data_IF_771518867166
#
_entry.id   IF_771518867166
#
_cell.length_a   1.000
_cell.length_b   1.000
_cell.length_c   1.000
_cell.angle_alpha   90.00
_cell.angle_beta   90.00
_cell.angle_gamma   90.00
#
_symmetry.space_group_name_H-M   'P 1'
#
loop_
_entity.id
_entity.type
_entity.pdbx_description
1 polymer ?
#
# COMPACT_ATOMS: atom_id res chain seq x y z
N UNK A 1 -7.23 -7.45 21.64
CA UNK A 1 -6.08 -6.74 22.06
C UNK A 1 -5.59 -6.21 20.70
N UNK A 2 -5.27 -4.80 20.45
CA UNK A 2 -5.11 -4.67 19.24
C UNK A 2 -3.07 -4.54 19.31
N UNK A 3 -2.72 -4.75 18.34
CA UNK A 3 -1.48 -4.56 18.04
C UNK A 3 -1.14 -3.89 16.78
N UNK A 4 -0.44 -2.51 17.51
CA UNK A 4 -0.38 -1.66 15.66
C UNK A 4 1.20 -1.98 15.59
N UNK A 5 1.47 -2.37 14.12
CA UNK A 5 2.43 -2.58 13.83
C UNK A 5 2.75 -1.00 12.68
N UNK A 6 4.25 -0.70 13.27
CA UNK A 6 4.14 0.76 13.01
C UNK A 6 5.45 0.04 12.25
N UNK A 7 5.88 0.75 10.70
CA UNK A 7 6.83 0.48 9.98
C UNK A 7 7.20 1.69 9.74
N UNK A 8 9.05 2.07 9.41
CA UNK A 8 9.38 3.22 8.98
C UNK A 8 10.97 3.59 8.68
N UNK A 9 11.92 4.29 8.34
CA UNK A 9 13.06 4.32 7.73
C UNK A 9 12.52 6.01 8.04
N UNK A 10 13.96 6.53 9.17
CA UNK A 10 14.07 7.77 8.41
C UNK A 10 13.44 9.07 9.01
N UNK A 11 12.22 8.45 9.68
CA UNK A 11 10.62 9.33 10.05
C UNK A 11 11.39 10.00 10.78
N UNK A 12 11.64 10.46 12.00
CA UNK A 12 12.31 11.52 13.13
C UNK A 12 11.07 11.85 13.66
N UNK A 13 10.38 13.65 13.34
CA UNK A 13 9.51 13.91 14.07
C UNK A 13 8.15 13.33 13.90
N UNK A 14 7.86 12.61 12.97
CA UNK A 14 6.72 12.18 12.01
C UNK A 14 6.50 10.90 12.84
N UNK A 15 6.97 10.21 13.05
CA UNK A 15 7.22 8.70 13.93
C UNK A 15 6.71 9.26 15.75
N UNK A 16 7.33 10.42 16.02
CA UNK A 16 7.19 10.68 17.17
C UNK A 16 5.25 10.99 17.15
N UNK A 17 5.03 12.03 16.24
CA UNK A 17 3.50 12.36 16.04
C UNK A 17 2.82 10.93 15.79
N UNK A 18 3.02 9.51 14.92
CA UNK A 18 2.35 8.72 14.97
C UNK A 18 2.29 7.85 15.80
N UNK A 19 3.54 7.72 17.14
CA UNK A 19 3.28 7.11 17.88
C UNK A 19 2.41 7.99 19.28
N UNK A 20 3.32 9.00 19.43
CA UNK A 20 1.70 9.64 20.38
C UNK A 20 0.50 9.88 19.89
N UNK A 21 -0.48 9.86 18.88
CA UNK A 21 -1.54 9.18 18.36
C UNK A 21 -1.92 7.91 18.12
N UNK A 22 -1.17 7.47 18.63
CA UNK A 22 -1.74 5.91 18.79
C UNK A 22 -2.14 6.03 20.18
N UNK A 23 -0.87 6.09 21.19
CA UNK A 23 -1.39 6.38 22.38
C UNK A 23 -2.59 7.10 23.05
N UNK A 24 -2.74 8.28 22.07
CA UNK A 24 -4.05 8.95 22.77
C UNK A 24 -5.61 8.39 22.18
N UNK A 25 -5.47 7.76 20.22
CA UNK A 25 -6.45 7.17 20.05
C UNK A 25 -6.98 5.74 20.65
N UNK A 26 -5.78 5.05 21.40
CA UNK A 26 -6.46 3.86 21.84
C UNK A 26 -6.51 3.59 23.45
N UNK A 27 -5.93 4.98 24.37
CA UNK A 27 -5.98 4.91 25.45
C UNK A 27 -6.98 4.16 26.15
N UNK A 28 -8.33 4.07 25.46
CA UNK A 28 -9.25 2.71 26.57
C UNK A 28 -8.86 1.74 26.01
N UNK A 29 -8.13 1.49 25.05
CA UNK A 29 -8.30 -0.41 24.08
C UNK A 29 -7.37 -1.18 24.51
N UNK A 30 -7.21 -2.22 24.86
CA UNK A 30 -5.53 -2.76 25.34
C UNK A 30 -5.14 -3.07 23.93
N UNK A 31 -4.03 -2.97 24.03
CA UNK A 31 -2.75 -2.42 22.82
C UNK A 31 -1.42 -2.61 23.25
N UNK A 32 -0.83 -3.19 22.02
CA UNK A 32 0.75 -3.15 21.92
C UNK A 32 1.14 -2.39 20.64
N UNK A 33 2.42 -1.96 20.83
CA UNK A 33 2.65 -0.88 19.89
C UNK A 33 4.51 -1.94 19.38
N UNK A 34 4.42 -2.69 18.11
CA UNK A 34 5.64 -3.15 17.77
C UNK A 34 5.99 -2.06 16.44
N UNK A 35 7.51 -1.60 16.55
CA UNK A 35 7.92 -0.54 15.57
C UNK A 35 8.62 -1.36 14.72
N UNK A 36 9.14 -1.65 13.33
CA UNK A 36 9.92 -2.30 12.59
C UNK A 36 10.83 -1.64 11.93
N UNK A 37 11.96 -0.78 12.57
CA UNK A 37 13.11 -0.27 11.69
C UNK A 37 13.66 -0.42 10.49
N UNK A 38 13.74 0.27 9.50
CA UNK A 38 14.09 -0.52 8.35
C UNK A 38 15.55 0.35 8.12
N UNK A 39 16.35 0.01 8.84
CA UNK A 39 17.46 0.03 8.93
C UNK A 39 17.71 1.99 9.27
N UNK A 40 16.74 2.73 10.09
CA UNK A 40 17.07 4.37 10.09
C UNK A 40 18.77 4.64 10.23
N UNK A 41 18.75 5.86 9.65
CA UNK A 41 20.49 6.07 10.27
C UNK A 41 19.84 7.73 11.00
N UNK A 42 18.58 8.27 11.62
CA UNK A 42 18.38 9.20 12.46
C UNK A 42 18.24 8.17 13.45
N UNK A 43 17.95 9.11 14.49
CA UNK A 43 17.16 8.33 16.40
C UNK A 43 16.20 7.95 16.52
N UNK A 44 15.71 7.34 15.08
CA UNK A 44 13.55 6.98 15.16
C UNK A 44 13.97 5.76 16.18
N UNK A 45 15.14 4.75 15.51
CA UNK A 45 15.04 3.48 16.49
C UNK A 45 14.63 3.64 18.30
N UNK A 46 15.90 4.92 18.58
CA UNK A 46 15.76 5.23 19.77
C UNK A 46 14.20 5.81 20.35
N UNK A 47 14.20 6.81 19.68
CA UNK A 47 12.81 7.41 19.94
C UNK A 47 11.67 6.34 19.85
N UNK A 48 11.54 5.55 19.51
CA UNK A 48 10.07 4.70 18.93
C UNK A 48 10.86 3.58 20.81
N UNK A 49 12.07 3.37 20.87
CA UNK A 49 12.28 2.30 22.44
C UNK A 49 11.68 3.78 23.69
N UNK A 50 12.21 4.88 23.32
CA UNK A 50 12.06 5.93 24.67
C UNK A 50 10.20 5.79 24.63
N UNK A 51 9.60 5.81 23.71
CA UNK A 51 7.82 5.46 23.44
C UNK A 51 7.50 4.49 23.88
N UNK A 52 7.98 3.23 24.11
CA UNK A 52 7.24 1.96 24.31
C UNK A 52 7.22 0.81 24.00
N UNK A 53 7.93 1.41 22.35
CA UNK A 53 6.67 0.64 21.27
C UNK A 53 8.11 -0.87 21.57
N UNK A 54 7.79 -2.06 21.54
CA UNK A 54 8.76 -3.44 20.70
C UNK A 54 9.25 -2.77 19.69
N UNK A 55 10.64 -3.01 19.28
CA UNK A 55 11.68 -2.69 18.51
C UNK A 55 12.03 -3.48 17.57
N UNK A 56 11.98 -4.10 16.41
CA UNK A 56 12.40 -5.06 15.65
C UNK A 56 13.90 -3.78 14.26
N UNK A 57 14.69 -4.27 14.37
CA UNK A 57 15.58 -3.56 13.31
C UNK A 57 16.00 -5.24 11.93
N UNK A 58 15.64 -4.55 10.68
CA UNK A 58 15.85 -5.09 9.65
C UNK A 58 17.05 -5.40 9.47
N UNK A 59 17.53 -6.34 8.73
CA UNK A 59 19.28 -6.77 8.59
C UNK A 59 20.00 -6.45 7.75
N UNK A 60 18.76 -5.80 6.47
CA UNK A 60 19.60 -5.66 5.57
C UNK A 60 18.55 -4.01 4.67
N UNK A 61 19.81 -3.48 4.18
CA UNK A 61 19.66 -2.16 4.18
C UNK A 61 18.48 -1.66 2.74
N UNK A 62 18.55 -2.71 2.28
CA UNK A 62 17.63 -2.81 0.63
C UNK A 62 16.10 -3.31 1.26
N UNK A 63 15.65 -2.93 1.97
CA UNK A 63 14.35 -3.38 2.82
C UNK A 63 12.92 -3.35 2.55
N UNK A 64 11.95 -3.53 2.54
CA UNK A 64 10.74 -3.36 1.82
C UNK A 64 9.56 -3.06 2.85
N UNK A 65 8.68 -2.36 2.67
CA UNK A 65 7.29 -2.26 3.19
C UNK A 65 6.62 -3.11 3.92
N UNK A 66 6.69 -4.33 2.72
CA UNK A 66 6.01 -5.91 2.94
C UNK A 66 6.75 -6.48 3.87
N UNK A 67 8.18 -6.33 3.96
CA UNK A 67 9.36 -6.61 4.87
C UNK A 67 8.57 -6.44 5.89
N UNK A 68 8.85 -5.40 6.40
CA UNK A 68 8.38 -4.55 7.88
C UNK A 68 7.43 -5.09 8.21
N UNK A 69 6.26 -4.85 7.36
CA UNK A 69 5.08 -5.01 7.89
C UNK A 69 4.54 -7.07 8.52
N UNK A 70 5.22 -7.79 7.50
CA UNK A 70 5.69 -9.34 7.93
C UNK A 70 6.17 -10.17 9.05
N UNK A 71 7.64 -8.74 9.34
CA UNK A 71 8.02 -8.90 10.75
C UNK A 71 7.11 -8.66 11.55
N UNK A 72 6.93 -7.37 11.42
CA UNK A 72 6.15 -6.51 12.79
C UNK A 72 4.60 -7.50 13.26
N UNK A 73 3.97 -8.36 11.75
CA UNK A 73 2.73 -8.89 12.13
C UNK A 73 3.26 -10.16 13.12
N UNK A 74 3.90 -10.86 12.58
CA UNK A 74 4.80 -12.32 13.15
C UNK A 74 5.30 -11.87 14.63
N UNK A 75 5.87 -10.95 15.09
CA UNK A 75 6.48 -10.56 16.34
C UNK A 75 5.17 -9.95 17.34
N UNK A 76 3.57 -9.59 16.63
CA UNK A 76 2.84 -9.15 17.09
C UNK A 76 1.97 -10.25 17.69
N UNK A 77 1.28 -10.15 19.11
CA UNK A 77 0.84 -10.75 19.91
C UNK A 77 -0.80 -11.06 20.12
N UNK A 78 -1.40 -9.38 19.48
CA UNK A 78 -2.91 -9.55 19.50
C UNK A 78 -3.92 -10.03 18.36
N UNK A 79 -5.08 -10.19 18.68
CA UNK A 79 -5.78 -10.27 18.05
C UNK A 79 -6.43 -9.87 16.48
N UNK A 80 -5.97 -8.62 17.20
CA UNK A 80 -6.19 -7.47 15.60
C UNK A 80 -5.05 -6.78 15.71
N UNK A 81 -4.55 -7.07 14.09
CA UNK A 81 -3.31 -5.88 13.43
C UNK A 81 -3.94 -5.08 13.09
N UNK A 82 -3.52 -3.51 13.44
CA UNK A 82 -3.51 -2.50 12.78
C UNK A 82 -2.39 -2.20 12.04
N UNK A 83 -2.10 -2.01 10.98
CA UNK A 83 -0.54 -1.42 10.51
C UNK A 83 -0.92 -0.01 10.21
N UNK A 84 0.29 0.76 10.15
CA UNK A 84 0.43 2.12 10.07
C UNK A 84 1.93 2.24 9.49
N UNK A 85 2.02 3.36 8.76
CA UNK A 85 3.55 3.85 8.28
C UNK A 85 3.81 5.38 9.42
N UNK A 86 5.19 5.10 9.89
CA UNK A 86 5.72 6.09 10.60
C UNK A 86 5.31 7.46 10.23
N UNK A 87 4.95 7.48 9.15
CA UNK A 87 4.21 9.15 8.75
C UNK A 87 2.93 9.37 8.75
N UNK A 88 2.36 8.39 9.54
CA UNK A 88 0.31 8.17 9.51
C UNK A 88 0.41 8.47 10.82
N UNK A 89 -0.75 9.46 11.25
CA UNK A 89 -1.41 9.81 13.23
C UNK A 89 -2.60 8.79 12.74
N UNK A 90 -2.89 8.09 13.96
CA UNK A 90 -3.62 7.18 14.16
C UNK A 90 -5.15 8.30 14.71
N UNK A 91 -6.22 8.16 13.75
CA UNK A 91 -7.22 9.31 14.64
C UNK A 91 -7.98 8.51 15.32
N UNK A 92 -8.38 9.38 16.69
CA UNK A 92 -9.31 8.99 18.19
C UNK A 92 -10.75 8.12 17.09
N UNK A 93 -11.03 7.28 17.64
CA UNK A 93 -12.85 6.68 17.63
C UNK A 93 -12.56 5.80 16.48
N UNK A 94 -11.27 5.38 15.87
CA UNK A 94 -11.60 4.84 14.37
C UNK A 94 -11.72 2.93 14.90
N UNK A 95 -10.59 2.96 15.86
CA UNK A 95 -10.03 1.31 16.81
C UNK A 95 -11.32 0.67 16.57
N UNK A 96 -12.07 1.63 17.47
CA UNK A 96 -13.38 0.86 18.83
C UNK A 96 -14.67 0.99 17.29
N UNK A 97 -14.71 1.59 16.07
CA UNK A 97 -15.77 1.50 14.90
C UNK A 97 -15.51 0.18 14.26
N UNK A 98 -14.16 0.39 14.73
CA UNK A 98 -13.55 -0.98 13.30
C UNK A 98 -13.39 -2.01 13.78
N UNK A 99 -13.70 -2.32 15.23
CA UNK A 99 -14.01 -3.83 16.12
C UNK A 99 -15.37 -3.96 15.85
N UNK A 100 -16.01 -2.75 16.41
CA UNK A 100 -17.52 -2.85 15.99
C UNK A 100 -18.51 -3.58 14.88
N UNK A 101 -17.30 -2.58 13.38
CA UNK A 101 -18.02 -3.58 12.17
C UNK A 101 -17.37 -4.72 12.37
N UNK A 102 -16.27 -5.44 12.80
CA UNK A 102 -16.13 -6.92 12.57
C UNK A 102 -16.67 -7.63 13.33
N UNK A 103 -16.90 -7.09 14.63
CA UNK A 103 -18.10 -7.85 15.24
C UNK A 103 -19.43 -8.15 14.96
N UNK A 104 -19.95 -7.07 13.85
CA UNK A 104 -21.09 -7.21 13.99
C UNK A 104 -21.71 -7.57 12.62
N UNK A 105 -20.78 -7.40 11.46
CA UNK A 105 -20.70 -7.68 10.32
C UNK A 105 -19.70 -8.95 9.68
N UNK A 106 -19.19 -9.39 10.44
CA UNK A 106 -17.81 -10.48 10.26
C UNK A 106 -17.44 -10.17 9.42
N UNK A 107 -16.42 -8.98 9.23
CA UNK A 107 -15.56 -8.29 8.37
C UNK A 107 -14.41 -9.48 8.86
N UNK A 108 -13.40 -9.40 7.60
CA UNK A 108 -12.00 -9.68 8.16
C UNK A 108 -10.99 -8.63 8.55
N UNK A 109 -11.58 -7.32 8.18
CA UNK A 109 -10.51 -6.16 8.13
C UNK A 109 -11.42 -4.81 7.60
N UNK A 110 -10.95 -3.69 8.59
CA UNK A 110 -11.46 -2.61 8.18
C UNK A 110 -10.44 -1.49 7.81
N UNK A 111 -10.17 -0.74 7.04
CA UNK A 111 -10.12 0.61 6.51
C UNK A 111 -11.06 1.83 6.65
N UNK A 112 -10.55 2.82 7.05
CA UNK A 112 -10.93 4.50 7.36
C UNK A 112 -11.09 5.53 6.27
N UNK A 113 -11.09 6.57 6.90
CA UNK A 113 -10.76 7.67 5.70
C UNK A 113 -9.81 7.99 6.15
N UNK A 114 -8.83 7.93 5.01
CA UNK A 114 -7.62 8.46 4.28
C UNK A 114 -6.99 10.14 4.90
N UNK A 115 -6.92 10.93 5.66
CA UNK A 115 -6.48 11.96 5.13
C UNK A 115 -5.20 12.58 4.92
N UNK A 116 -4.87 13.09 3.27
CA UNK A 116 -3.63 13.80 3.57
C UNK A 116 -3.55 15.20 3.52
N UNK A 117 -2.42 15.58 4.03
CA UNK A 117 -1.78 16.64 3.95
C UNK A 117 -0.30 17.33 3.39
N UNK A 118 0.15 18.22 2.79
CA UNK A 118 1.05 18.33 2.01
C UNK A 118 1.19 19.54 2.15
N UNK A 119 2.74 19.76 3.17
CA UNK A 119 3.47 20.85 3.78
C UNK A 119 4.70 21.37 2.65
N UNK A 120 4.80 22.93 2.93
CA UNK A 120 5.23 23.29 1.61
C UNK A 120 6.45 24.34 2.84
N UNK A 121 7.40 24.15 3.24
CA UNK A 121 8.32 24.80 4.33
C UNK A 121 7.48 25.45 5.60
N UNK A 122 6.71 24.24 6.33
CA UNK A 122 5.86 24.24 7.26
C UNK A 122 4.50 24.74 7.10
N UNK A 123 3.83 25.04 5.91
CA UNK A 123 2.75 25.24 5.30
C UNK A 123 2.35 24.72 4.75
N UNK A 124 0.62 24.36 4.83
CA UNK A 124 -0.20 23.55 4.20
C UNK A 124 -0.54 24.59 2.91
N UNK A 125 -0.23 23.64 1.98
CA UNK A 125 -0.30 23.92 0.44
C UNK A 125 -1.36 23.31 -0.29
N UNK A 126 -1.87 21.82 0.39
CA UNK A 126 -2.91 21.12 -0.13
C UNK A 126 -3.54 19.96 0.95
N UNK A 127 -4.74 20.12 0.77
CA UNK A 127 -5.26 18.63 1.51
C UNK A 127 -6.37 18.17 1.11
N UNK A 128 -6.58 17.05 1.51
CA UNK A 128 -7.19 16.33 0.71
C UNK A 128 -7.98 15.16 2.08
N UNK A 129 -9.28 15.75 2.21
CA UNK A 129 -9.95 14.79 3.38
C UNK A 129 -10.41 13.98 2.98
N UNK A 130 -10.24 12.80 2.33
CA UNK A 130 -10.87 12.08 2.12
C UNK A 130 -10.10 11.04 0.18
N UNK A 131 -9.00 10.60 0.75
CA UNK A 131 -8.26 10.15 -0.03
C UNK A 131 -8.80 9.35 -1.20
N UNK A 132 -9.52 8.19 -0.21
CA UNK A 132 -10.60 7.21 -1.70
C UNK A 132 -11.67 7.27 -1.52
N UNK A 133 -11.95 8.29 -1.12
CA UNK A 133 -13.73 8.89 -1.56
C UNK A 133 -14.63 8.09 -0.84
N UNK A 134 -14.43 7.06 0.26
CA UNK A 134 -15.29 6.74 1.40
C UNK A 134 -16.33 7.82 1.50
N UNK A 135 -18.05 7.56 1.48
CA UNK A 135 -18.55 8.39 2.32
C UNK A 135 -20.03 7.34 3.15
N UNK A 136 -19.74 6.27 2.03
CA UNK A 136 -20.67 5.32 3.15
C UNK A 136 -19.60 4.15 3.30
N UNK A 137 -20.19 3.32 4.16
CA UNK A 137 -19.98 1.95 4.49
C UNK A 137 -19.94 1.07 3.38
N UNK A 138 -18.43 0.43 2.95
CA UNK A 138 -18.55 -0.42 1.47
C UNK A 138 -17.43 -1.86 1.83
N UNK A 139 -17.83 -2.58 0.99
CA UNK A 139 -16.62 -3.32 0.44
C UNK A 139 -15.11 -2.79 0.01
N UNK A 140 -14.21 -2.14 0.39
CA UNK A 140 -13.26 -1.62 0.25
C UNK A 140 -12.54 -1.78 -1.62
N UNK A 141 -12.81 -1.31 -2.43
CA UNK A 141 -12.16 -1.48 -3.54
C UNK A 141 -10.59 -1.50 -3.64
N UNK A 142 -9.94 -0.72 -2.63
CA UNK A 142 -8.81 -0.84 -2.35
C UNK A 142 -8.10 -0.27 -0.82
N UNK A 143 -7.05 -0.82 -0.56
CA UNK A 143 -6.43 0.18 0.79
C UNK A 143 -5.06 0.29 0.77
N UNK A 144 -4.64 1.40 1.36
CA UNK A 144 -2.74 1.91 1.40
C UNK A 144 -2.44 0.80 2.51
N UNK A 145 -1.41 1.65 2.96
CA UNK A 145 -0.52 1.43 4.12
C UNK A 145 -1.10 1.02 5.83
N UNK A 146 -2.12 1.81 5.38
CA UNK A 146 -3.25 1.80 6.57
C UNK A 146 -4.48 0.84 6.96
N UNK A 147 -4.04 -0.49 7.47
CA UNK A 147 -4.96 -1.64 7.56
C UNK A 147 -5.35 -1.73 9.01
N UNK A 148 -7.01 -2.31 9.48
CA UNK A 148 -7.01 -3.23 10.70
C UNK A 148 -7.51 -4.41 9.97
N UNK A 149 -7.06 -5.63 10.48
CA UNK A 149 -7.46 -6.67 9.96
C UNK A 149 -7.33 -8.02 10.96
N UNK A 150 -8.17 -8.71 11.29
CA UNK A 150 -7.52 -10.49 11.69
C UNK A 150 -6.65 -10.51 11.67
N UNK A 151 -5.79 -10.94 12.69
CA UNK A 151 -4.46 -12.36 12.57
C UNK A 151 -4.80 -13.35 11.82
N UNK A 152 -6.63 -13.91 11.98
CA UNK A 152 -6.85 -15.23 11.30
C UNK A 152 -6.68 -15.18 9.70
N UNK A 153 -7.47 -13.69 9.66
CA UNK A 153 -7.41 -13.75 7.82
C UNK A 153 -6.26 -13.80 7.18
N UNK A 154 -5.02 -12.58 7.57
CA UNK A 154 -4.29 -12.46 7.53
C UNK A 154 -2.95 -13.84 7.30
N UNK A 155 -3.26 -14.62 8.43
CA UNK A 155 -2.29 -15.85 8.38
C UNK A 155 -3.33 -16.97 7.43
N UNK A 156 -4.48 -17.00 7.13
CA UNK A 156 -5.21 -17.24 6.31
C UNK A 156 -4.68 -17.35 4.44
N UNK A 157 -4.43 -15.96 4.76
CA UNK A 157 -3.59 -15.65 2.89
C UNK A 157 -2.25 -15.25 2.86
N UNK A 158 -1.24 -15.82 4.14
CA UNK A 158 0.07 -16.39 4.41
C UNK A 158 1.02 -15.07 4.54
N UNK A 159 0.30 -13.87 5.43
CA UNK A 159 0.73 -12.56 5.49
C UNK A 159 1.48 -11.97 4.10
N UNK A 160 1.97 -10.92 4.67
CA UNK A 160 2.17 -9.52 3.40
C UNK A 160 3.69 -10.23 2.97
N UNK A 161 3.52 -10.13 1.25
CA UNK A 161 4.68 -10.17 0.24
C UNK A 161 5.68 -9.47 0.97
N UNK A 162 7.57 -10.30 0.89
CA UNK A 162 8.16 -9.56 1.35
C UNK A 162 9.20 -9.20 0.23
N UNK A 163 9.14 -9.53 -0.49
CA UNK A 163 9.88 -9.13 -2.07
C UNK A 163 9.42 -7.98 -3.17
N UNK A 164 8.51 -7.67 -2.70
CA UNK A 164 7.91 -6.37 -3.61
C UNK A 164 8.73 -5.06 -3.01
N UNK A 165 9.03 -4.18 -4.00
CA UNK A 165 9.45 -2.90 -3.76
C UNK A 165 8.29 -2.12 -3.87
N UNK A 166 7.13 -2.67 -4.33
CA UNK A 166 5.96 -1.51 -4.07
C UNK A 166 4.86 -2.46 -4.07
N UNK A 167 3.20 -2.15 -4.48
CA UNK A 167 2.50 -2.59 -4.69
C UNK A 167 2.41 -3.81 -3.77
N UNK A 168 2.78 -4.14 -2.65
CA UNK A 168 2.49 -5.11 -1.51
C UNK A 168 1.06 -5.03 -1.31
N UNK A 169 0.68 -3.83 -0.97
CA UNK A 169 -1.08 -3.78 -0.85
C UNK A 169 -2.17 -4.72 -1.81
N UNK A 170 -1.75 -3.89 -2.77
CA UNK A 170 -2.88 -4.84 -4.16
C UNK A 170 -2.42 -5.93 -4.28
N UNK A 171 -1.33 -6.88 -3.56
CA UNK A 171 -1.28 -8.45 -3.89
C UNK A 171 -1.31 -9.07 -2.89
N UNK A 172 -1.35 -8.51 -1.46
CA UNK A 172 -2.17 -9.05 -0.28
C UNK A 172 -3.26 -8.67 -0.22
N UNK A 173 -4.22 -7.73 -0.93
CA UNK A 173 -5.31 -7.70 -1.26
C UNK A 173 -6.30 -8.79 -2.35
N UNK A 174 -5.37 -8.68 -3.24
CA UNK A 174 -5.73 -9.78 -3.77
C UNK A 174 -5.96 -11.36 -3.60
N UNK A 175 -5.17 -11.69 -2.82
CA UNK A 175 -5.02 -13.02 -1.94
C UNK A 175 -6.46 -12.84 -1.02
N UNK A 176 -6.49 -12.01 -0.26
CA UNK A 176 -7.72 -11.95 0.60
C UNK A 176 -8.71 -12.28 0.04
N UNK A 177 -8.95 -11.41 -1.24
CA UNK A 177 -10.43 -11.55 -1.63
C UNK A 177 -10.40 -13.07 -2.74
N UNK A 178 -9.07 -13.65 -2.78
CA UNK A 178 -9.27 -15.36 -3.23
C UNK A 178 -9.59 -16.12 -2.22
N UNK A 179 -9.47 -15.76 -1.13
CA UNK A 179 -10.16 -16.96 -0.09
C UNK A 179 -11.06 -16.20 0.78
N UNK A 180 -11.78 -15.68 0.13
CA UNK A 180 -13.41 -14.96 0.36
C UNK A 180 -13.68 -13.54 1.56
N UNK A 181 -12.09 -13.34 1.84
CA UNK A 181 -12.14 -12.38 3.14
C UNK A 181 -12.88 -11.05 2.95
N UNK A 182 -13.32 -10.39 3.82
CA UNK A 182 -14.06 -9.44 3.48
C UNK A 182 -13.48 -8.12 4.06
N UNK A 183 -12.92 -7.06 3.62
CA UNK A 183 -12.32 -5.94 3.93
C UNK A 183 -13.43 -4.53 3.55
N UNK A 184 -13.76 -4.46 4.55
CA UNK A 184 -14.46 -2.95 4.90
C UNK A 184 -13.74 -1.71 5.07
N UNK A 185 -14.55 -0.70 4.18
CA UNK A 185 -14.19 0.48 4.43
C UNK A 185 -15.42 1.28 4.91
N UNK A 186 -14.94 2.14 5.59
CA UNK A 186 -16.07 2.45 6.47
C UNK A 186 -16.02 4.33 7.00
N UNK A 187 -17.03 5.51 6.59
CA UNK A 187 -16.87 6.99 6.66
C UNK A 187 -16.38 7.42 8.10
N UNK A 188 -15.05 6.67 8.41
CA UNK A 188 -14.49 7.42 9.90
C UNK A 188 -13.57 7.78 9.82
N UNK A 189 -12.59 9.00 9.80
CA UNK A 189 -11.13 9.03 9.90
C UNK A 189 -10.50 8.45 10.51
N UNK A 190 -9.45 7.87 9.48
CA UNK A 190 -8.68 6.37 10.03
C UNK A 190 -6.93 7.17 10.30
N UNK A 191 -7.07 7.77 9.67
CA UNK A 191 -5.38 8.35 9.33
C UNK A 191 -5.21 9.56 8.86
N UNK A 192 -4.29 10.88 9.39
CA UNK A 192 -4.10 11.83 9.01
C UNK A 192 -2.31 11.56 8.49
N UNK A 193 -2.30 11.52 7.14
CA UNK A 193 -0.96 11.40 5.95
C UNK A 193 -0.40 12.51 6.45
N UNK A 194 0.90 13.24 6.58
CA UNK A 194 1.47 14.29 6.21
C UNK A 194 2.69 14.37 5.40
N UNK A 195 2.60 14.83 4.47
CA UNK A 195 4.00 14.69 3.50
C UNK A 195 4.32 15.85 2.99
N UNK A 196 5.93 16.27 2.75
CA UNK A 196 6.40 17.27 2.18
C UNK A 196 6.35 17.21 0.62
N UNK A 197 5.40 18.99 -0.15
CA UNK A 197 5.57 19.02 -1.23
C UNK A 197 7.17 18.38 -1.70
N UNK A 198 7.79 17.54 -2.28
CA UNK A 198 9.10 17.24 -3.04
C UNK A 198 8.89 17.98 -4.36
N UNK A 199 9.39 19.45 -4.62
CA UNK A 199 9.49 20.29 -5.56
C UNK A 199 10.72 19.99 -6.40
N UNK A 200 11.67 19.04 -6.06
CA UNK A 200 12.08 18.39 -6.93
C UNK A 200 12.07 17.06 -7.75
N UNK A 201 11.67 16.87 -7.62
CA UNK A 201 10.95 15.42 -8.66
C UNK A 201 10.10 15.92 -10.27
N UNK A 202 10.98 16.10 -10.91
CA UNK A 202 10.78 16.01 -12.15
C UNK A 202 9.83 15.06 -12.47
N UNK A 203 8.60 15.19 -13.07
CA UNK A 203 7.79 13.99 -14.20
C UNK A 203 8.95 12.42 -14.22
N UNK A 204 10.11 12.95 -15.37
CA UNK A 204 10.69 12.19 -15.47
C UNK A 204 11.55 11.43 -13.87
N UNK A 205 11.76 11.89 -13.07
CA UNK A 205 12.11 10.86 -11.90
C UNK A 205 11.12 10.23 -11.59
N UNK A 206 9.66 10.55 -11.62
CA UNK A 206 8.63 9.66 -11.11
C UNK A 206 8.74 8.41 -12.07
N UNK A 207 8.77 8.52 -13.32
CA UNK A 207 8.84 7.89 -14.73
C UNK A 207 9.81 6.43 -14.04
N UNK A 208 11.07 7.37 -14.08
CA UNK A 208 12.39 6.51 -13.82
C UNK A 208 12.18 5.93 -12.30
N UNK A 209 11.01 6.20 -11.69
CA UNK A 209 11.18 5.31 -9.84
C UNK A 209 11.36 3.90 -9.96
N UNK A 210 12.65 3.10 -9.32
CA UNK A 210 12.40 1.94 -9.37
C UNK A 210 11.13 1.06 -8.58
N UNK A 211 10.17 1.73 -8.02
CA UNK A 211 8.54 1.50 -7.21
C UNK A 211 7.50 1.04 -8.52
N UNK A 212 8.37 1.55 -10.21
CA UNK A 212 7.71 1.01 -11.07
C UNK A 212 7.82 -0.17 -11.21
N UNK A 213 8.74 -0.68 -10.70
CA UNK A 213 9.37 -2.68 -11.02
C UNK A 213 8.17 -3.63 -9.93
N UNK A 214 7.32 -2.44 -8.92
CA UNK A 214 6.84 -3.15 -8.07
C UNK A 214 5.42 -4.24 -8.48
N UNK A 215 5.13 -3.65 -9.48
CA UNK A 215 4.09 -4.65 -10.29
C UNK A 215 4.34 -5.54 -10.60
N UNK A 216 5.45 -5.58 -11.48
CA UNK A 216 6.05 -7.04 -12.42
C UNK A 216 6.73 -7.86 -11.26
N UNK A 217 6.92 -7.59 -9.90
CA UNK A 217 8.02 -8.49 -8.66
C UNK A 217 6.38 -8.50 -7.82
N UNK A 218 4.93 -8.16 -7.56
CA UNK A 218 3.80 -8.29 -7.27
C UNK A 218 3.31 -9.49 -8.01
N UNK A 219 3.67 -9.52 -9.65
CA UNK A 219 2.69 -10.79 -10.24
C UNK A 219 4.05 -11.86 -10.26
N UNK A 220 5.02 -11.33 -9.83
CA UNK A 220 5.92 -12.83 -9.08
C UNK A 220 5.86 -13.55 -8.55
N UNK A 221 5.41 -12.65 -6.80
CA UNK A 221 4.99 -12.93 -5.98
C UNK A 221 3.85 -13.74 -6.05
N UNK A 222 2.75 -13.64 -6.69
CA UNK A 222 1.24 -14.26 -7.24
C UNK A 222 1.62 -15.66 -7.74
N UNK A 223 2.70 -15.57 -9.02
CA UNK A 223 3.21 -16.40 -9.66
C UNK A 223 3.14 -17.92 -8.52
N UNK A 224 4.61 -17.31 -7.78
CA UNK A 224 5.20 -18.27 -6.98
C UNK A 224 4.64 -18.62 -6.12
N UNK A 225 3.38 -17.99 -5.34
CA UNK A 225 2.40 -18.33 -4.63
C UNK A 225 0.71 -19.05 -5.33
N UNK A 226 1.29 -19.20 -6.35
CA UNK A 226 0.35 -20.37 -7.48
C UNK A 226 -1.60 -19.11 -7.51
N UNK A 227 -1.02 -18.17 -7.21
CA UNK A 227 -1.99 -17.06 -7.37
C UNK A 227 -2.30 -16.02 -8.10
N UNK A 228 -1.60 -16.01 -9.18
CA UNK A 228 -1.66 -15.05 -10.24
C UNK A 228 -2.70 -14.67 -11.33
N UNK A 229 -3.78 -15.65 -11.36
CA UNK A 229 -4.90 -15.28 -11.97
C UNK A 229 -6.36 -14.38 -10.52
N UNK A 230 -5.74 -14.54 -9.44
CA UNK A 230 -6.51 -13.88 -8.60
C UNK A 230 -5.98 -12.25 -8.49
N UNK A 231 -4.40 -12.18 -8.66
CA UNK A 231 -3.97 -10.51 -8.97
C UNK A 231 -4.31 -10.06 -10.22
N UNK A 232 -4.59 -10.97 -11.46
CA UNK A 232 -4.70 -9.91 -12.54
C UNK A 232 -6.18 -9.77 -12.77
N UNK A 233 -7.08 -10.52 -11.86
CA UNK A 233 -8.25 -10.49 -11.59
C UNK A 233 -8.79 -9.22 -11.03
N UNK A 234 -7.78 -8.32 -9.76
CA UNK A 234 -8.05 -7.92 -8.95
C UNK A 234 -7.15 -6.67 -9.96
N UNK A 235 -6.04 -6.82 -10.50
CA UNK A 235 -5.75 -5.20 -11.34
C UNK A 235 -6.02 -5.22 -12.77
N UNK A 236 -7.30 -6.16 -12.86
CA UNK A 236 -8.05 -6.41 -14.37
C UNK A 236 -7.65 -5.05 -15.50
N UNK A 237 -8.05 -3.99 -14.69
CA UNK A 237 -7.90 -2.76 -15.57
C UNK A 237 -6.63 -2.21 -16.17
N UNK A 238 -5.39 -2.74 -15.47
CA UNK A 238 -4.20 -2.51 -15.99
C UNK A 238 -3.79 -3.78 -16.92
N UNK A 239 -4.10 -4.78 -16.65
CA UNK A 239 -3.67 -5.84 -17.42
C UNK A 239 -4.68 -5.69 -18.55
N UNK A 240 -5.89 -5.04 -18.89
CA UNK A 240 -6.65 -4.70 -19.95
C UNK A 240 -6.01 -3.67 -20.89
N UNK A 241 -5.39 -2.63 -20.26
CA UNK A 241 -4.75 -2.15 -20.51
C UNK A 241 -3.55 -2.26 -21.67
N UNK A 242 -3.03 -3.34 -20.68
CA UNK A 242 -1.72 -3.73 -21.00
C UNK A 242 -1.46 -5.02 -22.30
N UNK A 243 -2.53 -5.71 -22.84
CA UNK A 243 -3.15 -6.54 -23.23
C UNK A 243 -3.35 -5.42 -24.81
N UNK A 244 -3.84 -4.23 -24.47
CA UNK A 244 -4.15 -3.48 -26.02
C UNK A 244 -3.22 -2.96 -26.59
N UNK A 245 -2.06 -2.65 -25.42
CA UNK A 245 -0.62 -1.32 -25.94
C UNK A 245 0.17 -2.89 -26.68
N UNK A 246 0.00 -4.33 -26.60
CA UNK A 246 0.48 -5.29 -27.22
C UNK A 246 0.00 -5.48 -28.66
N UNK A 247 -1.53 -5.77 -28.46
CA UNK A 247 -2.25 -5.56 -29.72
C UNK A 247 -2.21 -4.32 -30.37
N UNK A 248 -2.14 -3.24 -29.92
CA UNK A 248 -1.73 -2.14 -30.74
C UNK A 248 -0.47 -2.19 -31.16
N UNK A 249 0.44 -2.62 -30.80
CA UNK A 249 2.35 -2.47 -31.49
C UNK A 249 1.87 -3.70 -32.04
N UNK A 250 1.37 -5.08 -32.27
CA UNK A 250 1.31 -6.25 -33.00
C UNK A 250 0.76 -5.61 -34.44
N UNK A 251 -0.58 -4.75 -33.99
CA UNK A 251 -0.98 -4.39 -35.67
C UNK A 251 0.11 -3.29 -36.22
N UNK A 252 0.82 -2.86 -35.55
CA UNK A 252 1.63 -1.66 -36.23
C UNK A 252 2.39 -2.34 -36.91
N UNK A 253 3.32 -4.01 -36.31
CA UNK A 253 3.79 -4.28 -37.31
C UNK A 253 3.47 -5.54 -38.40
N UNK A 254 2.38 -6.30 -38.17
CA UNK A 254 1.92 -7.29 -38.82
C UNK A 254 0.80 -6.02 -40.63
N UNK A 255 0.22 -4.66 -39.97
CA UNK A 255 -0.44 -3.88 -41.15
C UNK A 255 0.43 -2.36 -41.07
N UNK A 256 1.02 -2.46 -41.77
CA UNK A 256 2.02 -1.22 -41.52
C UNK A 256 1.16 0.03 -41.99
N UNK A 257 0.36 -0.15 -43.30
CA UNK A 257 -0.21 0.84 -44.03
C UNK A 257 -1.26 1.75 -42.86
N UNK A 258 -2.05 0.69 -42.47
CA UNK A 258 -3.28 1.11 -41.31
C UNK A 258 -2.73 1.02 -39.57
N UNK A 259 -1.56 0.34 -39.84
CA UNK A 259 -0.88 0.05 -38.01
C UNK A 259 -0.95 1.25 -37.11
N UNK A 260 -0.65 2.10 -37.90
CA UNK A 260 -0.15 3.71 -36.86
C UNK A 260 -1.27 4.01 -36.58
N UNK A 261 -2.34 4.27 -37.39
CA UNK A 261 -4.16 4.68 -37.56
C UNK A 261 -4.77 3.77 -36.27
N UNK A 262 -4.67 2.38 -36.70
CA UNK A 262 -5.08 1.34 -35.44
C UNK A 262 -4.71 1.81 -33.87
N UNK A 263 -3.43 1.91 -33.79
CA UNK A 263 -2.45 2.25 -32.78
C UNK A 263 -2.99 3.65 -31.93
N UNK A 264 -3.19 4.87 -33.08
CA UNK A 264 -3.48 6.05 -32.38
C UNK A 264 -5.04 5.57 -31.98
N UNK A 265 -6.06 5.16 -32.88
CA UNK A 265 -7.19 4.70 -32.05
C UNK A 265 -7.42 3.82 -30.69
N UNK A 266 -7.01 2.67 -30.28
CA UNK A 266 -6.61 2.21 -29.23
C UNK A 266 -5.93 3.33 -28.12
N UNK A 267 -5.14 4.13 -28.12
CA UNK A 267 -4.78 5.06 -27.29
C UNK A 267 -6.03 5.92 -27.02
N UNK A 268 -6.56 6.33 -28.12
CA UNK A 268 -7.41 7.82 -28.40
C UNK A 268 -8.55 6.92 -26.95
N UNK A 269 -9.00 6.10 -27.17
CA UNK A 269 -9.95 4.76 -26.90
C UNK A 269 -10.11 4.73 -25.35
N UNK A 270 -8.13 4.34 -25.06
CA UNK A 270 -7.86 4.18 -23.43
C UNK A 270 -8.23 5.81 -23.04
N UNK A 271 -7.71 6.36 -23.22
CA UNK A 271 -7.83 7.85 -22.92
C UNK A 271 -9.27 8.61 -22.69
N UNK A 272 -9.86 8.46 -23.70
CA UNK A 272 -11.51 8.35 -23.59
C UNK A 272 -11.91 7.81 -22.37
N UNK A 273 -12.01 6.46 -22.44
CA UNK A 273 -12.54 5.72 -21.03
C UNK A 273 -11.88 6.55 -19.65
N UNK A 274 -10.41 6.41 -19.79
CA UNK A 274 -10.41 7.10 -18.31
C UNK A 274 -10.53 8.89 -18.21
N UNK A 275 -10.97 9.40 -18.94
CA UNK A 275 -11.51 10.98 -19.07
C UNK A 275 -13.16 10.53 -18.78
N UNK A 276 -13.99 9.86 -19.31
CA UNK A 276 -14.99 9.56 -18.92
C UNK A 276 -15.24 8.82 -17.45
N UNK A 277 -14.06 8.57 -16.50
CA UNK A 277 -14.38 8.03 -15.68
C UNK A 277 -13.23 9.62 -14.53
N UNK A 278 -13.21 10.54 -14.94
CA UNK A 278 -12.32 11.38 -14.41
C UNK A 278 -10.87 11.55 -13.71
N UNK A 279 -10.12 10.06 -14.60
CA UNK A 279 -8.99 9.57 -13.79
C UNK A 279 -7.79 9.74 -15.01
N UNK A 280 -7.87 10.95 -15.87
CA UNK A 280 -6.90 11.24 -17.38
C UNK A 280 -5.11 11.36 -16.53
N UNK A 281 -5.05 11.25 -15.02
CA UNK A 281 -3.80 11.10 -14.65
C UNK A 281 -2.95 9.04 -14.98
N UNK A 282 -4.36 8.46 -15.06
CA UNK A 282 -4.00 7.04 -14.88
C UNK A 282 -3.61 6.68 -16.21
N UNK A 283 -4.11 7.25 -17.38
CA UNK A 283 -3.59 7.29 -18.85
C UNK A 283 -1.81 6.82 -18.65
N UNK A 284 -0.92 7.82 -17.90
CA UNK A 284 0.31 7.84 -18.03
C UNK A 284 0.82 6.72 -17.13
N UNK A 285 0.02 6.57 -15.51
CA UNK A 285 0.47 5.59 -14.85
C UNK A 285 0.72 3.99 -15.89
N UNK A 286 -0.72 3.81 -16.59
CA UNK A 286 -1.07 2.75 -17.01
C UNK A 286 0.46 2.64 -18.29
N UNK A 287 0.41 3.93 -19.13
CA UNK A 287 1.44 3.11 -20.19
C UNK A 287 2.70 3.41 -18.83
N UNK A 288 3.26 3.47 -18.15
CA UNK A 288 4.30 3.31 -17.39
C UNK A 288 4.12 1.95 -16.96
N UNK A 289 3.37 0.95 -16.50
CA UNK A 289 2.92 0.03 -15.79
C UNK A 289 3.61 -1.43 -17.59
N UNK A 290 3.34 -0.52 -18.36
CA UNK A 290 3.34 -1.29 -20.06
C UNK A 290 5.03 -1.84 -19.80
N UNK A 291 5.51 -0.71 -19.24
CA UNK A 291 7.65 -1.27 -19.11
C UNK A 291 7.67 -1.59 -17.99
N UNK A 292 6.83 -1.30 -16.92
CA UNK A 292 7.26 -1.47 -15.66
C UNK A 292 6.97 -3.09 -15.31
N UNK A 293 6.14 -3.99 -16.09
CA UNK A 293 5.77 -4.97 -15.49
C UNK A 293 6.40 -6.30 -16.09
N UNK A 294 6.96 -6.17 -17.37
CA UNK A 294 8.46 -7.10 -17.79
C UNK A 294 9.73 -7.26 -16.71
N UNK A 295 9.95 -5.68 -16.72
CA UNK A 295 11.11 -5.33 -16.00
C UNK A 295 11.19 -5.63 -14.22
N UNK A 296 10.36 -5.63 -13.53
CA UNK A 296 9.44 -6.21 -12.19
C UNK A 296 9.51 -7.68 -12.59
N UNK A 297 9.26 -8.21 -13.48
CA UNK A 297 9.61 -10.02 -13.45
C UNK A 297 10.93 -10.34 -13.46
N UNK A 298 11.60 -9.73 -14.26
CA UNK A 298 13.04 -9.91 -14.98
C UNK A 298 13.82 -9.62 -13.27
N UNK A 299 13.44 -8.58 -12.49
CA UNK A 299 14.13 -7.62 -11.64
C UNK A 299 13.98 -8.85 -9.97
N UNK A 300 12.47 -9.36 -10.42
CA UNK A 300 12.37 -10.30 -8.97
C UNK A 300 13.59 -11.33 -8.30
N UNK A 301 13.28 -11.27 -7.05
CA UNK A 301 14.39 -11.95 -6.09
C UNK A 301 13.89 -11.74 -5.24
N UNK A 302 13.91 -13.17 -4.07
CA UNK A 302 13.87 -13.12 -2.62
C UNK A 302 14.81 -12.52 -1.62
N UNK A 303 14.17 -12.02 -0.83
CA UNK A 303 15.00 -11.38 0.05
C UNK A 303 14.95 -11.81 0.96
N UNK A 304 16.35 -11.44 2.27
CA UNK A 304 16.30 -12.30 3.32
C UNK A 304 15.35 -11.05 4.20
N UNK A 305 14.49 -12.50 5.33
CA UNK A 305 13.27 -12.08 6.38
C UNK A 305 14.44 -12.23 7.81
N UNK A 306 15.95 -11.84 7.89
CA UNK A 306 16.37 -11.59 8.57
C UNK A 306 16.07 -10.30 9.80
N UNK A 307 16.03 -10.11 11.00
CA UNK A 307 16.21 -8.95 11.92
C UNK A 307 16.57 -9.49 12.62
N UNK A 308 16.39 -8.71 14.07
CA UNK A 308 16.79 -8.36 15.28
C UNK A 308 15.71 -7.93 16.35
N UNK A 309 15.44 -8.58 17.21
CA UNK A 309 14.96 -7.75 18.12
C UNK A 309 15.73 -6.33 19.19
N UNK A 310 15.62 -5.46 19.26
CA UNK A 310 16.01 -4.32 19.65
C UNK A 310 15.72 -3.89 21.12
#
# INVERSE_FOLDING_TARGET
MISVIVIGKNEGERLVACLKSIQTALSALAHEVVYVDSCSTDQSLQTAKALGAHCFLLAEQKTTAGLGRFVGAKEARGEYLLFLDGDMQLQPGFAEKALMSIAAKGYDGVCGIREDVYLRDGEIVCRNDNYFGCTQERLAPVFGGALMITREALNACGGWATDTIACEEAELYARLKAIGCRIAEIPVPMILHTDAVRDSRSPLSTVFSARRLGEGQALACAMKARRARAYIRHEREKFTFYALDWMALALLALVPGFGLGLMMLIECMQLGWLLAQKRPRAFISQKLFFFGLPLGLMTYRERSRAYAAE
#
